data_IF_446891820082
#
_entry.id   IF_446891820082
#
_cell.length_a   1.000
_cell.length_b   1.000
_cell.length_c   1.000
_cell.angle_alpha   90.00
_cell.angle_beta   90.00
_cell.angle_gamma   90.00
#
_symmetry.space_group_name_H-M   'P 1'
#
loop_
_entity.id
_entity.type
_entity.pdbx_description
1 polymer ?
#
# COMPACT_ATOMS: atom_id res chain seq x y z
N UNK A 1 -0.12 -62.97 9.42
CA UNK A 1 -1.90 -61.94 9.16
C UNK A 1 -1.09 -60.53 9.29
N UNK A 2 -0.35 -59.68 8.19
CA UNK A 2 0.09 -58.39 8.55
C UNK A 2 -0.62 -57.60 9.09
N UNK A 3 -0.55 -56.50 10.16
CA UNK A 3 -1.12 -55.55 10.89
C UNK A 3 -1.68 -54.67 9.82
N UNK A 4 -3.30 -54.11 10.24
CA UNK A 4 -3.78 -53.23 9.40
C UNK A 4 -2.55 -51.69 9.50
N UNK A 5 -2.72 -51.44 8.21
CA UNK A 5 -1.94 -49.79 8.14
C UNK A 5 -2.53 -48.55 8.98
N UNK A 6 -2.18 -48.00 9.81
CA UNK A 6 -2.63 -46.55 9.71
C UNK A 6 -3.26 -45.35 9.40
N UNK A 7 -4.09 -44.48 9.30
CA UNK A 7 -3.96 -43.62 8.54
C UNK A 7 -3.36 -42.79 7.90
N UNK A 8 -2.28 -42.90 8.52
CA UNK A 8 -1.74 -41.32 8.23
C UNK A 8 -0.31 -42.24 7.17
N UNK A 9 -0.53 -43.42 7.48
CA UNK A 9 0.93 -44.18 6.21
C UNK A 9 -0.03 -44.71 4.58
N UNK A 10 -1.36 -44.87 5.15
CA UNK A 10 -2.36 -44.75 3.95
C UNK A 10 -1.99 -43.30 3.09
N UNK A 11 -2.28 -42.33 4.02
CA UNK A 11 -2.08 -40.43 3.24
C UNK A 11 -0.87 -40.51 2.24
N UNK A 12 0.27 -41.30 3.38
CA UNK A 12 1.68 -41.07 2.39
C UNK A 12 1.55 -41.72 1.21
N UNK A 13 1.10 -43.10 1.56
CA UNK A 13 1.26 -44.09 0.47
C UNK A 13 0.31 -43.64 -1.11
N UNK A 14 -0.73 -42.61 -1.16
CA UNK A 14 -1.45 -42.04 -1.60
C UNK A 14 -0.51 -40.80 -2.24
N UNK A 15 -0.09 -39.60 -1.76
CA UNK A 15 0.77 -38.80 -2.05
C UNK A 15 1.72 -39.28 -2.48
N UNK A 16 2.36 -40.22 -2.11
CA UNK A 16 3.67 -40.94 -3.13
C UNK A 16 2.99 -41.50 -4.77
N UNK A 17 2.20 -42.05 -4.49
CA UNK A 17 1.08 -42.30 -5.45
C UNK A 17 1.17 -41.87 -6.36
N UNK A 18 -0.02 -40.23 -6.22
CA UNK A 18 0.06 -39.21 -7.25
C UNK A 18 1.28 -38.48 -7.54
N UNK A 19 2.44 -38.45 -6.96
CA UNK A 19 3.78 -37.95 -6.87
C UNK A 19 4.05 -39.03 -8.46
N UNK A 20 4.19 -39.72 -8.26
CA UNK A 20 4.43 -40.89 -9.46
C UNK A 20 3.81 -40.54 -10.37
N UNK A 21 2.44 -40.64 -10.46
CA UNK A 21 1.78 -40.72 -11.92
C UNK A 21 1.59 -39.30 -12.38
N UNK A 22 1.90 -38.50 -11.84
CA UNK A 22 2.61 -37.03 -12.24
C UNK A 22 3.70 -37.04 -13.00
N UNK A 23 4.88 -37.43 -12.65
CA UNK A 23 6.12 -38.01 -12.96
C UNK A 23 5.99 -38.62 -14.62
N UNK A 24 4.98 -39.53 -14.61
CA UNK A 24 4.47 -40.58 -15.98
C UNK A 24 3.97 -40.62 -16.63
N UNK A 25 2.80 -39.01 -16.52
CA UNK A 25 2.23 -38.40 -17.33
C UNK A 25 2.92 -37.87 -18.11
N UNK A 26 4.18 -36.30 -17.43
CA UNK A 26 4.94 -35.50 -18.09
C UNK A 26 5.91 -36.10 -19.04
N UNK A 27 6.51 -37.67 -19.23
CA UNK A 27 7.54 -38.18 -19.62
C UNK A 27 7.02 -39.58 -21.21
N UNK A 28 5.55 -39.21 -21.28
CA UNK A 28 4.87 -40.38 -22.78
C UNK A 28 3.92 -39.85 -23.31
N UNK A 29 3.80 -38.34 -22.98
CA UNK A 29 2.47 -37.45 -23.48
C UNK A 29 2.98 -36.46 -24.72
N UNK A 30 3.47 -37.76 -25.68
CA UNK A 30 3.57 -36.95 -27.17
C UNK A 30 4.40 -38.06 -28.37
N UNK A 31 3.49 -39.09 -28.72
CA UNK A 31 3.80 -39.95 -29.52
C UNK A 31 2.80 -40.02 -30.18
N UNK A 32 1.75 -39.44 -30.39
CA UNK A 32 0.63 -39.94 -31.07
C UNK A 32 0.06 -39.04 -32.59
N UNK A 33 0.81 -37.88 -33.24
CA UNK A 33 0.57 -37.45 -33.87
C UNK A 33 1.72 -37.27 -35.63
N UNK A 34 1.38 -37.91 -36.34
CA UNK A 34 2.52 -38.59 -37.35
C UNK A 34 1.89 -39.61 -38.73
N UNK A 35 0.85 -38.89 -39.53
CA UNK A 35 0.47 -39.45 -40.54
C UNK A 35 -0.31 -39.03 -41.11
N UNK A 36 -0.27 -38.28 -42.86
CA UNK A 36 -1.15 -37.88 -43.31
C UNK A 36 -0.98 -39.05 -44.62
N UNK A 37 -1.88 -38.89 -45.90
CA UNK A 37 -3.32 -38.12 -46.07
C UNK A 37 -4.02 -38.55 -46.66
N UNK A 38 -4.96 -37.86 -47.25
CA UNK A 38 -5.73 -38.45 -48.51
C UNK A 38 -7.50 -38.55 -48.19
N UNK A 39 -8.67 -37.91 -48.48
CA UNK A 39 -9.42 -38.09 -49.75
C UNK A 39 -10.89 -38.84 -49.38
N UNK A 40 -11.73 -37.55 -50.01
CA UNK A 40 -13.03 -37.96 -49.91
C UNK A 40 -14.31 -39.05 -49.61
N UNK A 41 -14.96 -38.08 -49.23
CA UNK A 41 -16.32 -39.08 -48.88
C UNK A 41 -18.14 -38.23 -48.72
N UNK A 42 -19.09 -37.77 -49.44
CA UNK A 42 -20.19 -37.06 -49.15
C UNK A 42 -21.17 -38.36 -49.20
N UNK A 43 -21.76 -37.99 -48.16
CA UNK A 43 -23.71 -38.44 -47.92
C UNK A 43 -24.53 -37.81 -47.21
N UNK A 44 -25.55 -37.35 -47.79
CA UNK A 44 -26.76 -36.66 -47.64
C UNK A 44 -27.54 -37.46 -46.92
N UNK A 45 -28.73 -36.85 -46.30
CA UNK A 45 -29.79 -37.36 -46.36
C UNK A 45 -31.01 -36.81 -45.18
N UNK A 46 -31.97 -36.06 -45.57
CA UNK A 46 -32.37 -34.76 -45.45
C UNK A 46 -33.67 -35.12 -44.35
N UNK A 47 -34.54 -33.90 -43.27
CA UNK A 47 -36.03 -34.10 -42.97
C UNK A 47 -36.13 -32.47 -43.74
N UNK A 48 -37.64 -32.31 -43.73
CA UNK A 48 -38.17 -31.55 -45.28
C UNK A 48 -38.46 -30.33 -44.12
N UNK A 49 -38.41 -29.22 -45.30
CA UNK A 49 -39.09 -27.73 -45.50
C UNK A 49 -40.35 -27.26 -44.61
N UNK A 50 -39.78 -25.97 -44.35
CA UNK A 50 -41.06 -24.63 -45.05
C UNK A 50 -39.90 -23.14 -44.92
N UNK A 51 -39.92 -22.65 -45.72
CA UNK A 51 -38.79 -21.39 -45.64
C UNK A 51 -39.93 -20.38 -45.76
N UNK A 52 -39.23 -18.86 -45.79
CA UNK A 52 -38.45 -18.77 -46.50
C UNK A 52 -37.13 -16.92 -46.57
N UNK A 53 -36.27 -16.72 -46.52
CA UNK A 53 -35.64 -15.33 -46.86
C UNK A 53 -35.32 -14.41 -46.03
N UNK A 54 -34.38 -13.95 -45.93
CA UNK A 54 -32.34 -14.32 -46.71
C UNK A 54 -31.50 -13.50 -45.62
N UNK A 55 -30.09 -14.12 -46.42
CA UNK A 55 -28.89 -13.93 -46.11
C UNK A 55 -27.97 -12.64 -45.79
N UNK A 56 -27.49 -12.81 -44.90
CA UNK A 56 -25.48 -11.85 -44.94
C UNK A 56 -24.72 -12.70 -45.62
N UNK A 57 -24.41 -11.73 -46.51
CA UNK A 57 -23.19 -11.97 -47.54
C UNK A 57 -22.21 -11.51 -47.01
N UNK A 58 -20.55 -12.41 -46.94
CA UNK A 58 -19.59 -11.68 -46.55
C UNK A 58 -18.79 -11.16 -47.81
N UNK A 59 -18.01 -10.25 -47.59
CA UNK A 59 -17.00 -9.32 -48.21
C UNK A 59 -15.90 -9.38 -48.05
N UNK A 60 -15.00 -10.17 -49.13
CA UNK A 60 -13.43 -9.98 -49.98
C UNK A 60 -12.44 -8.62 -49.24
N UNK A 61 -11.57 -9.07 -48.60
CA UNK A 61 -10.20 -8.09 -48.74
C UNK A 61 -10.23 -7.55 -49.60
N UNK A 62 -9.78 -6.14 -49.31
CA UNK A 62 -9.06 -5.31 -50.59
C UNK A 62 -7.35 -4.89 -50.08
N UNK A 63 -6.63 -5.42 -51.13
CA UNK A 63 -5.36 -5.00 -51.17
C UNK A 63 -5.07 -3.29 -51.82
N UNK A 64 -4.22 -2.22 -51.36
CA UNK A 64 -3.75 -1.54 -51.63
C UNK A 64 -3.30 -0.54 -50.72
N UNK A 65 -2.16 0.31 -50.80
CA UNK A 65 -1.96 1.50 -49.74
C UNK A 65 -2.77 2.51 -49.94
N UNK A 66 -2.82 3.24 -48.72
CA UNK A 66 -3.53 4.62 -48.45
C UNK A 66 -2.92 5.38 -49.26
N UNK A 67 -3.91 6.10 -50.17
CA UNK A 67 -3.40 7.39 -51.01
C UNK A 67 -3.39 8.55 -50.39
N UNK A 68 -2.62 9.70 -50.41
CA UNK A 68 -2.80 10.92 -50.00
C UNK A 68 -3.11 11.63 -48.16
N UNK A 69 -1.93 12.52 -48.46
CA UNK A 69 -2.16 13.59 -47.12
C UNK A 69 -3.38 14.19 -46.78
N UNK A 70 -3.37 14.32 -45.81
CA UNK A 70 -5.05 14.78 -45.17
C UNK A 70 -4.97 16.42 -45.51
N UNK A 71 -5.78 16.59 -46.19
CA UNK A 71 -6.63 17.84 -47.02
C UNK A 71 -6.61 18.84 -45.57
N UNK A 72 -5.14 20.11 -45.43
CA UNK A 72 -5.53 21.08 -44.98
C UNK A 72 -5.42 22.24 -43.98
N UNK A 73 -4.71 23.17 -43.57
CA UNK A 73 -4.83 23.71 -41.78
C UNK A 73 -6.85 23.93 -41.91
N UNK A 74 -7.33 23.89 -40.68
CA UNK A 74 -8.22 24.41 -40.47
C UNK A 74 -8.50 26.14 -40.94
N UNK A 75 -9.14 26.38 -41.43
CA UNK A 75 -9.86 27.43 -41.48
C UNK A 75 -9.93 29.01 -40.36
N UNK A 76 -8.88 29.83 -40.07
CA UNK A 76 -9.71 30.67 -39.24
C UNK A 76 -9.58 31.02 -37.60
N UNK A 77 -8.85 32.02 -37.58
CA UNK A 77 -8.92 32.32 -36.05
C UNK A 77 -10.29 32.57 -35.31
N UNK A 78 -10.79 31.98 -34.21
CA UNK A 78 -11.84 32.48 -33.74
C UNK A 78 -12.90 34.03 -33.37
N UNK A 79 -13.89 33.98 -33.90
CA UNK A 79 -14.27 35.48 -33.79
C UNK A 79 -14.43 35.91 -32.86
N UNK A 80 -13.35 36.78 -32.42
CA UNK A 80 -13.11 38.20 -31.38
C UNK A 80 -13.41 38.23 -29.87
N UNK A 81 -13.09 39.08 -29.47
CA UNK A 81 -12.97 39.33 -28.35
C UNK A 81 -14.11 39.52 -27.31
N UNK A 82 -14.40 39.24 -26.51
CA UNK A 82 -15.85 39.02 -25.54
C UNK A 82 -16.46 40.78 -25.38
N UNK A 83 -17.76 40.82 -26.15
CA UNK A 83 -17.78 42.05 -26.00
C UNK A 83 -17.92 42.68 -24.35
N UNK A 84 -17.15 43.75 -23.87
CA UNK A 84 -17.21 44.79 -23.16
C UNK A 84 -16.88 44.29 -21.28
N UNK A 85 -16.26 45.27 -20.75
CA UNK A 85 -16.11 44.85 -19.21
C UNK A 85 -17.79 45.28 -18.35
N UNK A 86 -17.62 44.12 -17.43
CA UNK A 86 -18.71 44.58 -16.21
C UNK A 86 -19.04 46.04 -16.16
N UNK A 87 -20.41 46.12 -16.06
CA UNK A 87 -20.86 47.69 -15.99
C UNK A 87 -20.72 47.72 -14.15
N UNK A 88 -19.35 48.75 -14.21
CA UNK A 88 -19.35 49.54 -12.49
C UNK A 88 -19.38 49.18 -11.39
N UNK A 89 -18.87 48.94 -10.65
CA UNK A 89 -18.58 48.99 -8.97
C UNK A 89 -20.04 48.83 -8.24
N UNK A 90 -20.44 47.75 -7.34
CA UNK A 90 -21.86 47.86 -6.83
C UNK A 90 -21.53 49.29 -6.01
N UNK A 91 -22.63 50.28 -5.61
CA UNK A 91 -23.06 51.47 -5.51
C UNK A 91 -23.18 51.29 -3.77
N UNK A 92 -21.80 51.55 -2.96
CA UNK A 92 -21.95 51.99 -1.53
C UNK A 92 -21.73 50.88 -0.35
N UNK A 93 -21.35 51.79 0.23
CA UNK A 93 -21.06 50.99 1.73
C UNK A 93 -22.00 50.54 2.91
N UNK A 94 -22.04 49.48 3.29
CA UNK A 94 -23.37 49.29 4.33
C UNK A 94 -23.44 50.74 5.52
N UNK A 95 -24.28 50.77 5.38
CA UNK A 95 -24.03 52.48 6.43
C UNK A 95 -24.55 51.85 8.39
N UNK A 96 -23.74 52.18 8.79
CA UNK A 96 -23.46 52.17 10.37
C UNK A 96 -22.92 50.84 10.94
N UNK A 97 -22.08 51.43 12.12
CA UNK A 97 -21.44 50.02 13.23
C UNK A 97 -22.72 49.86 14.23
N UNK A 98 -22.37 48.58 14.32
CA UNK A 98 -23.41 48.12 15.27
C UNK A 98 -23.11 48.69 16.81
N UNK A 99 -24.55 49.01 17.35
CA UNK A 99 -24.08 49.90 19.18
C UNK A 99 -23.14 49.14 19.69
N UNK A 100 -22.72 50.40 20.57
CA UNK A 100 -21.50 49.83 21.83
C UNK A 100 -21.98 48.88 22.87
N UNK A 101 -21.24 48.98 24.10
CA UNK A 101 -20.89 47.41 24.91
C UNK A 101 -21.97 48.10 26.14
N UNK A 102 -22.74 47.36 26.67
CA UNK A 102 -23.14 47.68 27.98
C UNK A 102 -22.55 48.09 28.82
N UNK A 103 -22.92 49.25 29.82
CA UNK A 103 -21.86 49.11 30.68
C UNK A 103 -22.22 48.47 32.30
N UNK A 104 -21.83 47.60 32.91
CA UNK A 104 -21.97 48.25 34.26
C UNK A 104 -22.82 47.37 35.04
N UNK A 105 -22.66 46.79 36.32
CA UNK A 105 -23.81 46.16 37.49
C UNK A 105 -23.90 46.85 38.53
N UNK A 106 -25.08 47.16 39.14
CA UNK A 106 -25.07 47.35 40.49
C UNK A 106 -25.78 46.11 41.55
N UNK A 107 -24.83 46.02 42.65
CA UNK A 107 -25.07 45.56 43.86
C UNK A 107 -26.37 45.65 44.63
N UNK A 108 -26.82 44.83 45.60
CA UNK A 108 -27.41 45.14 47.22
C UNK A 108 -28.59 46.08 47.21
N UNK A 109 -29.49 45.64 48.41
CA UNK A 109 -29.48 45.05 49.42
C UNK A 109 -30.80 44.30 49.60
N UNK A 110 -31.24 43.68 50.76
CA UNK A 110 -31.46 43.74 51.75
C UNK A 110 -31.25 42.55 52.59
N UNK A 111 -30.47 41.73 54.07
CA UNK A 111 -31.47 41.81 55.11
C UNK A 111 -31.89 39.94 55.48
N UNK A 112 -31.99 39.27 56.38
CA UNK A 112 -31.51 39.56 57.79
C UNK A 112 -31.61 38.38 58.04
N UNK A 113 -30.73 37.27 58.94
CA UNK A 113 -30.68 36.61 60.40
C UNK A 113 -29.47 35.86 60.41
N UNK A 114 -28.83 36.46 61.16
CA UNK A 114 -27.91 36.03 62.04
C UNK A 114 -28.17 35.38 63.46
N UNK A 115 -27.48 35.25 64.87
CA UNK A 115 -26.25 34.23 64.66
C UNK A 115 -25.96 32.90 65.75
N UNK A 116 -24.75 32.32 65.73
CA UNK A 116 -24.03 32.14 66.32
C UNK A 116 -25.01 30.46 67.59
N UNK A 117 -23.58 30.28 68.41
CA UNK A 117 -22.57 29.50 68.29
C UNK A 117 -22.08 27.99 68.74
N UNK A 118 -20.86 27.59 68.34
CA UNK A 118 -19.93 26.63 69.70
C UNK A 118 -18.86 25.75 68.26
N UNK A 119 -17.32 26.29 68.56
CA UNK A 119 -16.43 25.82 69.62
C UNK A 119 -16.88 24.57 70.12
N UNK A 120 -15.59 23.61 70.49
CA UNK A 120 -14.23 23.84 70.59
C UNK A 120 -13.43 22.60 70.65
N UNK A 121 -12.30 22.73 70.29
CA UNK A 121 -11.19 21.78 70.58
C UNK A 121 -11.38 19.71 70.78
N UNK A 122 -10.49 18.92 71.08
CA UNK A 122 -9.09 19.31 70.71
C UNK A 122 -8.54 17.66 71.22
N UNK A 123 -7.46 17.38 70.50
CA UNK A 123 -6.86 16.04 71.42
C UNK A 123 -7.00 14.83 71.41
N UNK A 124 -5.93 14.04 71.28
CA UNK A 124 -4.33 13.46 71.41
C UNK A 124 -4.22 11.85 70.59
N UNK A 125 -2.64 11.61 71.09
CA UNK A 125 -2.28 10.79 70.52
C UNK A 125 -2.01 9.46 69.61
N UNK A 126 -1.02 8.86 69.00
CA UNK A 126 0.27 8.97 69.77
C UNK A 126 1.10 8.03 68.24
N UNK A 127 1.75 7.96 68.09
CA UNK A 127 3.65 8.28 67.75
C UNK A 127 4.10 6.67 67.77
N UNK A 128 4.91 6.29 66.86
CA UNK A 128 5.63 6.01 65.93
C UNK A 128 6.83 4.40 65.98
N UNK A 129 7.69 4.20 64.79
CA UNK A 129 8.67 4.62 64.61
C UNK A 129 9.38 3.50 63.48
N UNK A 130 10.08 2.82 63.07
CA UNK A 130 11.28 3.94 62.36
C UNK A 130 12.03 3.31 60.50
N UNK A 131 12.07 4.27 59.54
CA UNK A 131 13.53 5.11 59.71
C UNK A 131 13.77 5.22 58.27
N UNK A 132 14.20 6.53 57.81
CA UNK A 132 15.50 7.16 57.79
C UNK A 132 16.55 6.26 56.59
N UNK A 133 16.91 7.03 55.66
CA UNK A 133 17.02 8.37 55.51
C UNK A 133 17.86 8.48 54.01
N UNK A 134 17.74 9.82 53.92
CA UNK A 134 17.91 10.48 52.51
C UNK A 134 19.55 10.66 52.12
N UNK A 135 19.97 11.19 51.23
CA UNK A 135 21.23 10.93 50.71
C UNK A 135 22.47 12.12 50.80
N UNK A 136 23.47 12.25 50.33
CA UNK A 136 23.89 13.41 49.79
C UNK A 136 24.63 12.96 48.22
N UNK A 137 25.07 14.63 48.26
CA UNK A 137 25.23 14.62 46.66
C UNK A 137 26.74 15.39 46.89
N UNK A 138 27.57 14.74 45.72
CA UNK A 138 28.85 16.05 45.06
C UNK A 138 30.12 15.55 45.24
N UNK A 139 30.62 15.71 43.83
CA UNK A 139 32.49 16.46 43.31
C UNK A 139 32.76 14.74 42.67
N UNK A 140 33.27 14.83 41.47
CA UNK A 140 34.48 14.74 40.69
C UNK A 140 35.67 14.13 40.78
N UNK A 141 35.33 12.98 39.51
CA UNK A 141 36.40 13.13 38.74
C UNK A 141 36.60 11.84 37.78
N UNK A 142 37.23 12.42 36.23
CA UNK A 142 37.29 10.64 35.75
C UNK A 142 38.47 10.29 35.56
N UNK A 143 37.65 8.74 35.13
CA UNK A 143 39.08 9.18 33.20
C UNK A 143 38.05 8.36 32.56
N UNK A 144 38.50 8.71 31.30
CA UNK A 144 38.44 7.93 30.35
C UNK A 144 38.36 6.62 29.95
N UNK A 145 37.78 5.69 29.42
CA UNK A 145 37.67 4.72 28.42
C UNK A 145 36.92 4.70 27.18
N UNK A 146 37.68 5.11 26.11
CA UNK A 146 37.15 4.67 24.82
C UNK A 146 36.71 3.45 24.70
N UNK A 147 35.82 3.18 24.16
CA UNK A 147 35.22 1.95 23.92
C UNK A 147 34.73 2.35 22.11
N UNK A 148 35.43 2.32 20.90
CA UNK A 148 35.46 2.18 19.55
C UNK A 148 34.15 1.57 19.82
N UNK A 149 33.56 1.80 19.39
CA UNK A 149 32.01 1.15 18.18
C UNK A 149 32.60 0.76 17.22
N UNK A 150 32.29 -0.53 16.51
CA UNK A 150 32.94 -0.70 15.89
C UNK A 150 31.62 -0.30 13.98
N UNK A 151 32.33 0.41 12.98
CA UNK A 151 31.53 0.34 11.95
C UNK A 151 30.80 -1.07 11.40
N UNK A 152 29.93 -1.22 10.58
CA UNK A 152 28.96 -1.92 10.34
C UNK A 152 29.97 -2.32 9.27
N UNK A 153 30.67 -3.93 9.30
CA UNK A 153 31.58 -4.02 7.88
C UNK A 153 29.95 -5.03 7.02
N UNK A 154 30.11 -4.72 5.70
CA UNK A 154 29.26 -5.36 4.70
C UNK A 154 29.36 -6.57 5.11
N UNK A 155 28.54 -7.85 5.33
CA UNK A 155 27.88 -9.00 5.45
C UNK A 155 27.72 -9.38 3.84
N UNK A 156 29.01 -9.74 3.50
CA UNK A 156 28.69 -10.59 2.19
C UNK A 156 28.22 -12.55 2.43
N UNK A 157 27.26 -12.41 1.73
CA UNK A 157 26.44 -14.17 2.02
C UNK A 157 27.44 -14.91 2.07
N UNK A 158 27.33 -16.06 2.95
CA UNK A 158 28.03 -17.38 3.32
C UNK A 158 27.98 -18.00 2.10
N UNK A 159 29.97 -18.44 2.05
CA UNK A 159 30.10 -19.55 1.19
C UNK A 159 29.70 -20.89 1.64
N UNK A 160 28.91 -21.47 1.04
CA UNK A 160 28.53 -23.01 1.58
C UNK A 160 29.81 -23.81 1.38
N UNK A 161 30.59 -24.01 3.02
CA UNK A 161 31.16 -25.14 3.17
C UNK A 161 30.64 -26.73 2.96
N UNK A 162 31.38 -26.96 1.69
CA UNK A 162 31.01 -28.73 1.46
C UNK A 162 31.92 -29.37 2.74
N UNK A 163 31.30 -30.22 3.53
CA UNK A 163 31.25 -31.42 4.11
C UNK A 163 31.90 -31.78 3.76
N UNK A 164 33.13 -32.76 4.54
CA UNK A 164 33.65 -34.12 3.71
C UNK A 164 33.57 -35.13 4.58
N UNK A 165 33.56 -36.44 4.38
CA UNK A 165 33.04 -37.50 5.07
C UNK A 165 34.38 -38.16 5.39
N UNK A 166 34.79 -38.17 6.61
CA UNK A 166 36.02 -39.46 6.85
C UNK A 166 34.74 -40.98 7.27
N UNK A 167 35.74 -42.16 7.39
CA UNK A 167 35.41 -43.70 6.80
C UNK A 167 34.91 -44.28 7.16
N UNK A 168 34.50 -45.30 6.66
CA UNK A 168 33.63 -46.47 6.64
C UNK A 168 34.71 -47.41 6.80
N UNK A 169 34.23 -48.30 7.60
CA UNK A 169 35.17 -49.99 8.07
C UNK A 169 34.66 -50.76 7.16
N UNK A 170 35.54 -52.05 6.95
CA UNK A 170 35.76 -53.67 5.89
C UNK A 170 34.26 -53.82 6.49
N UNK A 171 33.71 -54.97 5.37
CA UNK A 171 34.01 -55.71 4.20
C UNK A 171 32.64 -56.57 3.53
N UNK A 172 32.96 -57.63 2.31
CA UNK A 172 34.14 -57.90 1.58
C UNK A 172 33.33 -58.28 0.25
N UNK A 173 34.17 -58.26 -0.72
CA UNK A 173 34.09 -58.81 -1.99
C UNK A 173 32.65 -59.58 -2.68
N UNK A 174 32.66 -58.73 -3.86
CA UNK A 174 31.90 -59.15 -5.41
C UNK A 174 32.15 -59.03 -6.51
N UNK A 175 33.24 -59.92 -6.93
CA UNK A 175 33.48 -59.93 -8.53
C UNK A 175 33.29 -58.16 -9.64
N UNK A 176 34.42 -58.14 -10.25
CA UNK A 176 34.24 -57.21 -11.10
C UNK A 176 33.43 -57.91 -12.45
N UNK A 177 33.03 -57.21 -13.10
CA UNK A 177 33.21 -56.96 -14.47
C UNK A 177 33.37 -55.81 -15.17
N UNK A 178 34.51 -55.68 -15.39
CA UNK A 178 35.64 -54.64 -16.62
C UNK A 178 33.89 -54.07 -17.26
N UNK A 179 34.22 -53.22 -17.02
CA UNK A 179 33.84 -52.22 -18.11
C UNK A 179 34.51 -50.28 -17.57
N UNK A 180 35.47 -49.98 -17.70
CA UNK A 180 36.24 -49.00 -17.79
C UNK A 180 35.70 -48.68 -19.26
N UNK A 181 34.32 -47.77 -19.16
CA UNK A 181 34.43 -46.71 -20.03
C UNK A 181 34.96 -45.54 -19.81
N UNK A 182 36.24 -45.46 -20.28
CA UNK A 182 36.91 -43.90 -20.65
C UNK A 182 35.73 -43.18 -21.23
N UNK A 183 35.96 -42.21 -20.69
CA UNK A 183 34.04 -41.36 -21.15
C UNK A 183 35.27 -40.75 -22.77
N UNK A 184 34.31 -41.23 -23.51
CA UNK A 184 34.11 -41.56 -25.25
C UNK A 184 34.72 -40.05 -25.33
N UNK A 185 35.28 -39.51 -26.52
CA UNK A 185 36.31 -38.65 -26.74
C UNK A 185 34.88 -37.37 -26.85
N UNK A 186 33.94 -37.90 -27.60
CA UNK A 186 32.93 -36.61 -27.36
C UNK A 186 31.99 -36.28 -26.76
N UNK A 187 32.17 -37.27 -25.20
CA UNK A 187 31.72 -36.66 -24.23
C UNK A 187 32.75 -35.50 -23.25
N UNK A 188 33.65 -35.74 -23.56
CA UNK A 188 34.97 -35.13 -23.22
C UNK A 188 34.64 -33.65 -24.09
N UNK A 189 34.83 -33.32 -25.59
CA UNK A 189 34.13 -32.70 -26.23
C UNK A 189 33.04 -31.74 -25.99
N UNK A 190 32.03 -32.55 -25.73
CA UNK A 190 30.92 -31.57 -25.13
C UNK A 190 30.91 -31.08 -23.22
N UNK A 191 31.70 -31.73 -22.70
CA UNK A 191 31.88 -31.32 -21.65
C UNK A 191 33.04 -29.80 -21.15
N UNK A 192 33.74 -30.11 -22.21
CA UNK A 192 34.35 -28.65 -22.30
C UNK A 192 33.57 -27.68 -23.05
N UNK A 193 33.06 -27.95 -24.24
CA UNK A 193 31.83 -26.91 -24.35
C UNK A 193 30.88 -25.87 -23.69
N UNK A 194 30.64 -27.54 -22.94
CA UNK A 194 29.73 -26.75 -21.65
C UNK A 194 29.94 -25.58 -20.86
N UNK A 195 31.80 -26.07 -20.79
CA UNK A 195 32.46 -25.21 -19.28
C UNK A 195 32.62 -24.11 -19.67
N UNK A 196 33.15 -24.00 -21.59
CA UNK A 196 32.75 -22.80 -21.94
C UNK A 196 31.75 -22.40 -22.38
N UNK A 197 30.70 -22.47 -21.96
CA UNK A 197 29.35 -22.09 -22.16
C UNK A 197 29.38 -21.48 -20.54
N UNK A 198 29.35 -22.50 -19.51
CA UNK A 198 29.28 -21.92 -18.06
C UNK A 198 29.92 -20.46 -18.08
N UNK A 199 31.45 -20.29 -18.43
CA UNK A 199 32.34 -19.62 -18.31
C UNK A 199 31.65 -18.38 -19.14
N UNK A 200 30.73 -18.18 -20.04
CA UNK A 200 30.30 -17.29 -20.90
C UNK A 200 29.60 -17.37 -20.18
N UNK A 201 28.24 -17.93 -19.23
CA UNK A 201 27.50 -17.17 -18.79
C UNK A 201 27.63 -16.81 -17.65
N UNK A 202 28.46 -17.09 -17.02
CA UNK A 202 29.23 -16.51 -15.45
C UNK A 202 29.52 -15.14 -15.69
N UNK A 203 30.21 -14.49 -16.90
CA UNK A 203 30.74 -13.53 -17.70
C UNK A 203 29.78 -12.60 -17.64
N UNK A 204 28.69 -13.36 -18.37
CA UNK A 204 27.24 -12.23 -18.71
C UNK A 204 26.55 -12.49 -17.62
N UNK A 205 26.25 -12.99 -16.67
CA UNK A 205 26.03 -12.27 -15.03
C UNK A 205 26.69 -11.74 -14.49
N UNK A 206 28.05 -11.77 -14.23
CA UNK A 206 28.66 -10.54 -13.78
C UNK A 206 28.74 -9.41 -14.39
N UNK A 207 28.22 -9.22 -15.85
CA UNK A 207 27.79 -8.21 -16.47
C UNK A 207 26.58 -7.65 -15.98
N UNK A 208 25.74 -8.18 -16.07
CA UNK A 208 24.50 -7.90 -15.80
C UNK A 208 23.92 -7.61 -14.25
N UNK A 209 25.06 -8.15 -13.25
CA UNK A 209 25.15 -7.99 -11.68
C UNK A 209 25.35 -6.30 -11.68
N UNK A 210 26.77 -5.88 -12.44
CA UNK A 210 27.04 -5.00 -12.37
C UNK A 210 26.46 -3.63 -13.16
N UNK A 211 25.78 -4.19 -14.00
CA UNK A 211 24.68 -3.04 -14.95
C UNK A 211 23.59 -3.16 -13.89
N UNK A 212 23.05 -3.80 -12.95
CA UNK A 212 22.18 -3.92 -12.16
C UNK A 212 22.63 -2.73 -10.92
N UNK A 213 23.81 -2.69 -10.61
CA UNK A 213 24.19 -1.83 -9.11
C UNK A 213 24.19 -0.32 -9.87
N UNK A 214 24.97 0.04 -11.04
CA UNK A 214 25.16 0.91 -11.91
C UNK A 214 23.50 1.68 -12.07
N UNK A 215 22.73 0.88 -12.74
CA UNK A 215 21.34 1.47 -12.73
C UNK A 215 20.81 1.68 -11.13
N UNK A 216 21.03 0.66 -9.94
CA UNK A 216 20.50 1.32 -8.81
C UNK A 216 21.20 2.44 -8.24
N UNK A 217 22.33 2.66 -8.13
CA UNK A 217 23.49 3.93 -7.87
C UNK A 217 22.40 5.27 -8.90
N UNK A 218 22.34 5.03 -10.05
CA UNK A 218 21.67 6.45 -11.09
C UNK A 218 20.15 6.57 -10.20
N UNK A 219 19.29 5.51 -10.15
CA UNK A 219 18.09 5.29 -9.07
C UNK A 219 18.45 6.16 -7.98
N UNK A 220 18.77 5.84 -6.76
CA UNK A 220 19.13 6.38 -5.03
C UNK A 220 19.06 7.84 -6.20
N UNK A 221 20.18 8.13 -6.58
CA UNK A 221 20.70 9.55 -6.76
C UNK A 221 19.81 10.28 -7.13
N UNK A 222 18.80 9.94 -8.48
CA UNK A 222 17.71 10.45 -8.52
C UNK A 222 16.67 10.68 -7.46
N UNK A 223 16.63 9.58 -6.77
CA UNK A 223 15.36 9.53 -5.66
C UNK A 223 15.54 10.68 -4.64
N UNK A 224 17.33 10.74 -4.36
CA UNK A 224 17.54 11.31 -3.37
C UNK A 224 18.08 12.81 -3.51
N UNK A 225 17.36 13.61 -4.19
CA UNK A 225 17.79 14.77 -4.84
C UNK A 225 17.71 15.74 -3.53
N UNK A 226 18.45 16.65 -3.00
CA UNK A 226 17.86 17.21 -2.12
C UNK A 226 16.68 18.39 -2.32
N UNK A 227 15.57 17.61 -1.91
CA UNK A 227 14.18 18.39 -2.21
C UNK A 227 14.11 20.20 -1.28
N UNK A 228 14.01 21.10 -1.78
CA UNK A 228 13.92 22.56 -1.75
C UNK A 228 12.61 22.49 -0.56
N UNK A 229 12.20 23.50 0.38
CA UNK A 229 11.37 23.28 1.04
C UNK A 229 10.30 24.05 0.38
N UNK A 230 9.13 23.49 0.91
CA UNK A 230 7.76 24.15 0.41
C UNK A 230 7.31 25.40 1.01
N UNK A 231 7.29 26.34 0.50
CA UNK A 231 7.00 27.50 1.39
C UNK A 231 4.97 28.16 0.89
N UNK A 232 3.94 28.18 1.20
CA UNK A 232 2.89 28.53 1.11
C UNK A 232 2.06 28.97 2.16
N UNK A 233 1.57 30.20 2.09
CA UNK A 233 0.80 31.21 3.18
C UNK A 233 1.67 31.44 4.21
N UNK A 234 2.77 31.80 4.29
CA UNK A 234 3.43 31.86 5.23
C UNK A 234 3.94 30.65 6.29
N UNK A 235 3.39 29.85 5.63
CA UNK A 235 3.55 27.81 6.17
C UNK A 235 5.16 27.58 5.15
N UNK A 236 6.32 27.17 5.97
CA UNK A 236 7.38 26.37 5.77
C UNK A 236 7.21 25.02 5.95
N UNK A 237 7.22 24.27 5.21
CA UNK A 237 7.51 22.72 4.96
C UNK A 237 8.43 22.22 4.85
N UNK A 238 9.62 21.63 5.48
CA UNK A 238 10.91 21.54 5.70
C UNK A 238 11.39 20.50 4.76
N UNK A 239 12.18 20.13 4.03
CA UNK A 239 12.82 19.36 3.09
C UNK A 239 12.89 17.76 3.03
N UNK A 240 12.94 17.40 4.47
CA UNK A 240 12.90 16.26 4.84
C UNK A 240 11.47 16.05 4.64
N UNK A 241 10.47 16.85 5.33
CA UNK A 241 8.87 16.44 4.90
C UNK A 241 8.39 16.31 3.48
N UNK A 242 8.81 17.01 2.61
CA UNK A 242 8.87 17.10 1.30
C UNK A 242 8.80 15.55 0.78
N UNK A 243 10.32 15.33 0.96
CA UNK A 243 10.74 14.16 0.85
C UNK A 243 9.79 13.37 1.01
N UNK A 244 10.01 12.57 2.45
CA UNK A 244 8.74 11.96 2.84
C UNK A 244 7.31 11.90 1.81
N UNK A 245 6.45 13.12 1.76
CA UNK A 245 5.81 13.10 0.41
C UNK A 245 6.43 12.11 -0.94
N UNK A 246 7.61 12.29 -1.20
CA UNK A 246 7.94 11.70 -2.95
C UNK A 246 8.09 10.78 -2.37
N UNK A 247 9.12 10.21 -1.54
CA UNK A 247 8.70 8.57 -1.29
C UNK A 247 7.45 8.05 -1.11
N UNK A 248 6.87 8.15 -0.68
CA UNK A 248 5.81 7.60 -0.28
C UNK A 248 5.23 7.37 -2.08
N UNK A 249 5.04 8.98 -2.57
CA UNK A 249 4.18 8.94 -3.37
C UNK A 249 4.46 7.60 -4.91
N UNK A 250 5.69 7.49 -4.51
CA UNK A 250 6.72 6.58 -5.49
C UNK A 250 6.61 5.08 -5.28
N UNK A 251 6.13 5.14 -3.96
CA UNK A 251 5.89 3.57 -3.25
C UNK A 251 4.26 2.76 -3.48
N UNK A 252 3.72 4.01 -3.62
CA UNK A 252 2.41 3.25 -3.96
C UNK A 252 1.96 3.51 -4.88
N UNK A 253 2.63 3.89 -5.99
CA UNK A 253 2.31 3.42 -7.59
C UNK A 253 2.76 2.21 -7.74
N UNK A 254 4.47 1.77 -7.48
CA UNK A 254 4.91 0.32 -7.68
C UNK A 254 4.43 -0.51 -6.84
N UNK A 255 3.25 -0.75 -5.52
CA UNK A 255 3.18 -1.49 -5.37
C UNK A 255 0.95 -1.42 -5.86
N UNK A 256 0.67 -0.67 -6.52
CA UNK A 256 -0.68 -0.62 -7.31
C UNK A 256 -1.81 0.06 -6.82
N UNK A 257 -1.37 0.68 -5.30
CA UNK A 257 -2.29 1.31 -4.13
C UNK A 257 -2.94 2.59 -4.96
N UNK A 258 -2.25 3.33 -5.96
CA UNK A 258 -2.72 4.58 -6.70
C UNK A 258 -1.98 4.01 -8.00
N UNK A 259 -3.12 4.88 -9.10
CA UNK A 259 -2.26 4.97 -10.79
C UNK A 259 -2.44 6.81 -11.04
N UNK A 260 -1.37 7.04 -11.63
CA UNK A 260 -1.77 8.22 -12.41
C UNK A 260 -1.98 9.78 -10.85
N UNK A 261 -3.40 10.17 -11.07
CA UNK A 261 -3.47 11.31 -10.19
C UNK A 261 -4.57 10.47 -9.37
N UNK A 262 -4.75 9.40 -9.02
CA UNK A 262 -5.66 9.02 -8.31
C UNK A 262 -4.82 9.33 -6.97
N UNK A 263 -5.90 8.82 -5.64
CA UNK A 263 -5.41 9.39 -4.37
C UNK A 263 -5.22 10.38 -3.54
N UNK A 264 -4.84 10.30 -2.61
CA UNK A 264 -3.94 11.48 -1.91
C UNK A 264 -3.46 11.23 -0.52
N UNK A 265 -2.14 11.86 -0.38
CA UNK A 265 -1.53 11.86 1.19
C UNK A 265 -1.75 13.06 1.79
N UNK A 266 -1.78 12.46 2.94
CA UNK A 266 -1.63 13.95 4.21
C UNK A 266 -1.11 13.30 5.29
N UNK A 267 -0.52 14.10 6.13
CA UNK A 267 0.03 14.48 7.41
C UNK A 267 0.06 15.20 8.02
N UNK A 268 0.30 15.23 10.01
CA UNK A 268 0.17 16.51 10.49
C UNK A 268 1.74 16.87 10.41
N UNK A 269 2.30 18.18 10.68
CA UNK A 269 3.20 18.39 10.46
C UNK A 269 4.04 17.83 11.83
N UNK A 270 5.07 17.31 12.30
CA UNK A 270 5.46 16.49 13.10
C UNK A 270 6.25 17.45 14.20
N UNK A 271 6.85 18.64 13.71
CA UNK A 271 7.15 19.53 14.50
C UNK A 271 6.01 20.83 15.02
N UNK A 272 5.16 20.52 14.31
CA UNK A 272 3.91 21.95 14.29
C UNK A 272 2.61 21.47 14.90
N UNK A 273 2.46 21.04 15.52
CA UNK A 273 0.64 20.82 15.87
C UNK A 273 -0.13 21.53 15.48
N UNK A 274 -1.20 20.46 14.65
CA UNK A 274 -2.14 21.58 14.23
C UNK A 274 -2.05 21.53 12.76
N UNK A 275 -1.15 21.70 12.19
CA UNK A 275 -0.57 22.25 11.11
C UNK A 275 -0.96 20.69 10.06
N UNK A 276 -1.72 20.72 9.17
CA UNK A 276 -1.86 19.24 8.34
C UNK A 276 -1.26 19.74 6.89
N UNK A 277 -0.15 19.01 6.64
CA UNK A 277 0.52 19.08 5.03
C UNK A 277 -0.58 17.71 4.04
N UNK A 278 -0.78 18.20 2.82
CA UNK A 278 -1.41 17.28 1.83
C UNK A 278 -0.75 17.50 0.48
N UNK A 279 -1.66 16.34 -0.66
CA UNK A 279 -0.74 15.94 -1.72
C UNK A 279 -2.02 17.12 -2.70
N UNK A 280 -1.89 18.17 -3.03
CA UNK A 280 -2.58 19.07 -4.21
C UNK A 280 -3.34 17.76 -4.84
N UNK A 281 -4.68 19.20 -5.31
CA UNK A 281 -5.74 18.36 -6.38
C UNK A 281 -5.11 17.56 -7.36
N UNK A 282 -5.59 16.75 -7.78
CA UNK A 282 -4.86 16.29 -9.29
C UNK A 282 -3.17 15.97 -9.90
N UNK A 283 -2.62 15.59 -8.72
CA UNK A 283 -1.00 15.57 -8.54
C UNK A 283 -0.88 14.32 -9.25
N UNK A 284 0.18 13.97 -9.88
CA UNK A 284 0.53 12.68 -9.84
C UNK A 284 1.59 12.32 -8.79
N UNK A 285 1.03 11.66 -8.10
CA UNK A 285 1.89 10.69 -6.21
C UNK A 285 3.22 10.37 -7.06
N UNK A 286 3.55 9.66 -7.89
CA UNK A 286 4.92 9.31 -8.34
C UNK A 286 6.18 10.37 -8.53
N UNK A 287 5.77 11.34 -9.06
CA UNK A 287 6.02 12.14 -9.83
C UNK A 287 6.35 14.11 -8.55
N UNK A 288 5.86 13.95 -7.17
CA UNK A 288 5.82 14.43 -6.44
C UNK A 288 7.27 15.52 -6.41
N UNK A 289 6.67 16.97 -6.15
CA UNK A 289 8.12 17.64 -5.82
C UNK A 289 7.27 18.69 -4.96
N UNK A 290 7.84 19.96 -4.20
CA UNK A 290 7.90 20.52 -3.23
C UNK A 290 6.31 21.84 -3.80
N UNK A 291 6.24 21.77 -5.22
CA UNK A 291 5.02 22.25 -4.98
C UNK A 291 3.59 21.80 -5.71
N UNK A 292 3.92 20.53 -5.63
CA UNK A 292 2.60 19.03 -5.49
C UNK A 292 2.04 19.14 -4.44
N UNK A 293 2.49 20.23 -3.18
CA UNK A 293 1.90 19.79 -1.88
C UNK A 293 1.27 21.52 -1.48
N UNK A 294 0.34 20.78 -0.72
CA UNK A 294 -0.47 22.25 -0.26
C UNK A 294 -0.42 22.06 2.08
N UNK A 295 -0.36 23.11 2.41
CA UNK A 295 -1.19 23.12 3.77
C UNK A 295 -1.86 23.60 4.28
N UNK A 296 -2.33 23.83 5.43
CA UNK A 296 -3.08 25.02 6.29
C UNK A 296 -3.26 24.41 7.79
N UNK A 297 -3.78 24.93 8.82
CA UNK A 297 -4.37 24.90 10.35
C UNK A 297 -5.52 23.67 9.56
N UNK A 298 -5.67 22.43 11.10
CA UNK A 298 -6.69 22.15 11.17
C UNK A 298 -7.71 22.79 11.43
N UNK A 299 -9.14 22.76 11.06
CA UNK A 299 -9.84 23.63 11.14
C UNK A 299 -10.22 24.87 10.00
N UNK A 300 -9.44 25.01 9.61
CA UNK A 300 -8.94 26.65 9.34
C UNK A 300 -9.66 26.69 7.52
N UNK A 301 -10.38 25.15 7.00
CA UNK A 301 -10.51 24.87 5.74
C UNK A 301 -9.55 24.50 4.57
N UNK A 302 -10.13 24.17 3.28
CA UNK A 302 -9.27 23.80 2.65
C UNK A 302 -8.29 25.04 2.26
N UNK A 303 -6.99 24.73 1.65
CA UNK A 303 -6.65 25.80 1.38
C UNK A 303 -6.19 25.34 -0.53
N UNK A 304 -5.77 26.97 -0.92
CA UNK A 304 -6.13 27.00 -2.08
C UNK A 304 -5.00 25.70 -3.22
N UNK A 305 -5.88 24.91 -3.90
CA UNK A 305 -5.68 23.72 -4.73
C UNK A 305 -5.48 22.29 -4.10
N UNK A 306 -6.44 22.22 -2.55
CA UNK A 306 -6.43 20.84 -1.69
C UNK A 306 -7.38 19.98 -2.72
N UNK A 307 -6.96 18.82 -2.54
CA UNK A 307 -7.85 17.24 -2.85
C UNK A 307 -9.39 17.75 -2.87
N UNK A 308 -9.91 16.98 -3.52
CA UNK A 308 -11.85 17.29 -3.61
C UNK A 308 -11.59 16.51 -1.90
N UNK A 309 -10.96 15.72 -1.29
CA UNK A 309 -11.42 14.59 0.05
C UNK A 309 -10.89 16.05 0.97
N UNK A 310 -10.17 16.89 1.29
CA UNK A 310 -9.07 17.40 2.06
C UNK A 310 -9.99 17.35 3.71
N UNK A 311 -11.66 17.51 3.13
CA UNK A 311 -12.18 17.04 4.62
C UNK A 311 -12.38 15.58 5.44
N UNK A 312 -12.19 15.22 4.65
CA UNK A 312 -11.80 13.64 5.00
C UNK A 312 -10.68 13.25 5.53
N UNK A 313 -9.83 13.51 4.97
CA UNK A 313 -8.48 13.42 5.64
C UNK A 313 -8.38 14.23 6.57
N UNK A 314 -8.83 15.77 6.53
CA UNK A 314 -8.60 16.30 8.15
C UNK A 314 -9.59 15.30 9.41
N UNK A 315 -11.03 14.93 8.78
CA UNK A 315 -11.52 14.19 9.97
C UNK A 315 -10.72 13.36 10.78
N UNK A 316 -10.01 12.19 9.75
CA UNK A 316 -9.20 11.22 9.65
C UNK A 316 -8.42 11.57 10.56
N UNK A 317 -7.30 12.12 10.00
CA UNK A 317 -5.94 12.60 10.73
C UNK A 317 -6.49 13.51 12.36
N UNK A 318 -7.12 13.87 12.15
CA UNK A 318 -7.66 14.56 13.51
C UNK A 318 -8.43 13.47 14.30
N UNK A 319 -8.68 12.27 14.21
CA UNK A 319 -8.96 11.21 15.04
C UNK A 319 -7.90 9.90 15.03
N UNK A 320 -6.85 10.29 14.36
CA UNK A 320 -6.02 9.79 14.59
C UNK A 320 -4.97 10.16 15.99
N UNK A 321 -4.49 11.39 15.36
CA UNK A 321 -3.81 11.89 16.12
C UNK A 321 -3.84 11.97 17.86
N UNK A 322 -5.41 11.89 17.99
CA UNK A 322 -5.72 11.56 19.18
C UNK A 322 -5.17 10.25 20.00
N UNK A 323 -5.45 9.44 18.95
CA UNK A 323 -4.70 7.89 19.64
C UNK A 323 -3.10 8.02 19.79
N UNK A 324 -2.85 8.45 18.44
CA UNK A 324 -0.59 8.23 18.43
C UNK A 324 -0.51 9.56 19.44
N UNK A 325 -0.90 10.31 19.74
CA UNK A 325 -0.64 11.35 20.82
C UNK A 325 -0.02 12.49 20.07
N UNK A 326 -0.02 12.58 18.97
CA UNK A 326 -0.02 14.21 18.08
C UNK A 326 0.25 13.72 16.43
N UNK A 327 1.48 12.41 16.22
CA UNK A 327 1.69 12.36 14.92
C UNK A 327 0.74 11.60 14.09
N UNK A 328 0.14 12.36 13.11
CA UNK A 328 -0.92 11.33 11.98
C UNK A 328 -0.41 11.54 10.59
N UNK A 329 -1.09 10.39 10.27
CA UNK A 329 -0.74 10.13 8.28
C UNK A 329 -1.95 9.67 7.59
N UNK A 330 -2.28 9.82 6.75
CA UNK A 330 -3.81 9.25 5.81
C UNK A 330 -3.28 9.08 4.14
N UNK A 331 -3.27 8.00 3.81
CA UNK A 331 -3.11 7.61 2.40
C UNK A 331 -4.81 7.18 2.43
N UNK A 332 -4.46 7.92 0.78
CA UNK A 332 -6.26 7.52 0.28
C UNK A 332 -5.72 6.55 -0.90
N UNK A 333 -6.05 5.79 -0.73
CA UNK A 333 -5.84 4.88 -1.87
C UNK A 333 -7.13 4.23 -2.45
N UNK A 334 -6.97 3.70 -4.08
CA UNK A 334 -7.74 2.89 -5.01
C UNK A 334 -7.58 2.19 -5.58
N UNK A 335 -6.77 0.91 -4.36
CA UNK A 335 -6.36 -0.32 -4.67
C UNK A 335 -7.69 -1.27 -5.35
N UNK A 336 -7.77 -2.01 -6.66
CA UNK A 336 -8.57 -2.21 -7.00
C UNK A 336 -9.39 -3.24 -6.80
N UNK A 337 -9.06 -4.07 -6.04
CA UNK A 337 -10.10 -5.17 -4.89
C UNK A 337 -10.61 -5.16 -3.97
N UNK A 338 -10.22 -3.68 -3.12
CA UNK A 338 -10.96 -3.11 -2.18
C UNK A 338 -11.92 -2.03 -2.87
N UNK A 339 -11.80 -1.19 -4.06
CA UNK A 339 -12.62 -0.51 -4.36
C UNK A 339 -13.72 -1.52 -5.35
N UNK A 340 -13.32 -2.59 -5.62
CA UNK A 340 -13.75 -3.53 -6.55
C UNK A 340 -15.05 -4.36 -5.74
N UNK A 341 -14.42 -4.83 -4.00
CA UNK A 341 -15.09 -5.51 -3.23
C UNK A 341 -16.34 -4.37 -2.97
N UNK A 342 -15.67 -3.18 -2.13
CA UNK A 342 -16.55 -2.48 -1.79
C UNK A 342 -17.80 -2.01 -2.38
N UNK A 343 -18.01 -2.12 -3.66
CA UNK A 343 -19.42 -2.24 -4.82
C UNK A 343 -20.27 -2.87 -4.39
N UNK A 344 -19.93 -4.05 -3.91
CA UNK A 344 -21.02 -5.08 -3.24
C UNK A 344 -21.74 -4.04 -2.18
N UNK A 345 -23.27 -3.89 -2.31
CA UNK A 345 -24.65 -3.08 -1.54
C UNK A 345 -24.54 -3.59 -0.17
N UNK A 346 -24.25 -4.55 -0.35
CA UNK A 346 -25.04 -5.63 1.12
C UNK A 346 -23.42 -5.39 2.15
N UNK A 347 -22.66 -5.43 1.57
CA UNK A 347 -21.07 -5.59 2.53
C UNK A 347 -21.06 -4.38 2.72
N UNK A 348 -21.47 -3.93 4.05
CA UNK A 348 -21.01 -3.12 5.07
C UNK A 348 -19.80 -3.35 6.62
N UNK A 349 -19.76 -4.09 6.57
CA UNK A 349 -18.27 -4.92 7.74
C UNK A 349 -17.91 -6.02 6.77
N UNK A 350 -16.36 -6.32 6.58
CA UNK A 350 -15.69 -7.40 6.16
C UNK A 350 -14.70 -7.30 7.20
N UNK A 351 -14.56 -8.65 7.82
CA UNK A 351 -13.35 -9.24 8.66
C UNK A 351 -12.68 -10.18 7.38
N UNK A 352 -11.15 -9.73 7.52
CA UNK A 352 -10.56 -10.64 6.71
C UNK A 352 -10.16 -11.94 7.07
N UNK A 353 -10.03 -13.29 5.61
CA UNK A 353 -10.34 -14.06 6.62
C UNK A 353 -8.94 -14.59 6.40
N UNK A 354 -8.09 -14.27 6.01
CA UNK A 354 -6.47 -14.30 6.61
C UNK A 354 -5.79 -14.18 7.52
N UNK A 355 -5.13 -14.85 8.67
CA UNK A 355 -4.84 -14.82 10.01
C UNK A 355 -4.36 -13.47 10.13
N UNK A 356 -3.27 -12.99 9.31
CA UNK A 356 -2.38 -11.49 8.93
C UNK A 356 -3.73 -10.56 9.01
N UNK A 357 -4.47 -10.37 8.27
CA UNK A 357 -5.40 -9.50 8.55
C UNK A 357 -6.14 -9.07 9.56
N UNK A 358 -6.93 -10.49 10.04
CA UNK A 358 -7.57 -10.79 11.36
C UNK A 358 -6.69 -9.99 12.16
N UNK A 359 -5.45 -10.24 12.13
CA UNK A 359 -4.72 -9.31 13.77
C UNK A 359 -4.05 -8.13 13.46
N UNK A 360 -3.84 -7.53 12.40
CA UNK A 360 -3.19 -6.20 11.92
C UNK A 360 -4.50 -5.71 11.47
N UNK A 361 -5.36 -5.38 10.90
CA UNK A 361 -6.32 -4.49 10.30
C UNK A 361 -7.53 -4.86 11.55
N UNK A 362 -7.91 -6.38 11.35
CA UNK A 362 -9.22 -6.33 12.33
C UNK A 362 -10.45 -6.39 11.68
N UNK A 363 -11.51 -5.51 11.79
CA UNK A 363 -13.01 -5.05 11.50
C UNK A 363 -12.67 -3.81 10.45
N UNK A 364 -12.82 -4.39 8.86
CA UNK A 364 -12.84 -3.58 8.05
C UNK A 364 -14.83 -3.07 7.90
N UNK A 365 -15.14 -1.15 7.57
CA UNK A 365 -15.91 -0.51 7.50
C UNK A 365 -16.22 0.09 6.85
N UNK A 366 -17.40 -0.29 5.60
CA UNK A 366 -17.57 0.35 4.21
C UNK A 366 -18.61 1.37 4.29
N UNK A 367 -18.26 2.43 4.39
CA UNK A 367 -18.51 3.51 4.69
C UNK A 367 -19.93 4.51 2.86
N UNK A 368 -20.92 4.79 3.04
CA UNK A 368 -21.43 5.04 2.25
C UNK A 368 -21.21 6.50 1.56
N UNK A 369 -20.98 7.10 0.48
CA UNK A 369 -20.94 8.16 -0.24
C UNK A 369 -22.30 8.70 0.48
N UNK A 370 -22.21 10.00 0.72
CA UNK A 370 -23.61 11.28 0.92
C UNK A 370 -22.95 12.32 0.00
N UNK A 371 -23.32 12.74 -0.53
CA UNK A 371 -23.04 14.30 -1.21
C UNK A 371 -24.19 14.87 -0.83
N UNK A 372 -25.31 14.54 -0.40
CA UNK A 372 -26.51 15.53 0.02
C UNK A 372 -26.12 15.98 1.84
N UNK A 373 -25.65 15.46 2.54
CA UNK A 373 -25.47 15.83 3.47
C UNK A 373 -23.91 15.30 4.28
N UNK A 374 -22.91 16.01 3.73
CA UNK A 374 -21.05 15.93 3.67
C UNK A 374 -21.10 15.79 5.60
N UNK A 375 -21.77 16.37 6.05
CA UNK A 375 -21.57 16.56 7.54
C UNK A 375 -21.45 15.61 8.34
N UNK A 376 -23.06 14.74 7.90
CA UNK A 376 -23.05 13.33 8.46
C UNK A 376 -22.14 12.07 7.78
N UNK A 377 -21.68 12.55 6.64
CA UNK A 377 -20.82 11.31 5.87
C UNK A 377 -19.49 11.62 6.54
N UNK A 378 -19.27 12.89 7.09
CA UNK A 378 -17.77 12.84 7.70
C UNK A 378 -17.87 12.36 8.99
N UNK A 379 -19.65 12.40 9.59
CA UNK A 379 -19.16 11.63 10.86
C UNK A 379 -19.62 10.16 10.99
N UNK A 380 -19.75 9.41 10.09
CA UNK A 380 -20.08 8.11 9.81
C UNK A 380 -19.00 7.84 9.67
N UNK A 381 -17.49 8.83 8.61
CA UNK A 381 -16.23 7.97 8.22
C UNK A 381 -15.35 8.33 9.82
N UNK A 382 -15.71 9.23 10.62
CA UNK A 382 -14.78 9.30 11.89
C UNK A 382 -14.93 7.62 12.69
N UNK A 383 -16.47 7.26 12.93
CA UNK A 383 -17.16 6.45 13.39
C UNK A 383 -16.79 5.01 13.05
N UNK A 384 -16.78 4.80 11.66
CA UNK A 384 -16.29 4.00 10.89
C UNK A 384 -14.71 3.26 11.13
N UNK A 385 -13.66 4.44 11.19
CA UNK A 385 -12.15 4.34 11.74
C UNK A 385 -12.19 3.88 12.71
N UNK A 386 -12.81 4.73 13.78
CA UNK A 386 -12.97 4.09 15.35
C UNK A 386 -13.28 2.74 15.32
N UNK A 387 -14.80 2.27 15.04
CA UNK A 387 -15.02 1.11 15.09
C UNK A 387 -14.04 0.30 14.31
N UNK A 388 -13.68 0.25 13.26
CA UNK A 388 -12.35 -0.87 12.96
C UNK A 388 -11.12 -0.85 13.47
N UNK A 389 -11.05 0.10 14.10
CA UNK A 389 -9.81 -0.18 15.58
C UNK A 389 -8.54 0.93 14.89
N UNK A 390 -8.74 2.33 14.05
CA UNK A 390 -8.13 3.13 13.71
C UNK A 390 -7.03 3.00 12.80
N UNK A 391 -7.06 2.09 12.10
CA UNK A 391 -6.34 1.15 10.76
C UNK A 391 -6.98 1.70 9.45
N UNK A 392 -8.18 1.72 8.97
CA UNK A 392 -8.23 1.68 7.72
C UNK A 392 -10.01 1.92 7.74
N UNK A 393 -10.69 2.82 6.77
CA UNK A 393 -12.07 3.13 6.89
C UNK A 393 -12.12 3.24 4.71
N UNK A 394 -13.14 2.21 4.37
CA UNK A 394 -13.49 2.20 3.35
C UNK A 394 -14.63 2.89 2.45
N UNK A 395 -14.78 3.71 1.73
CA UNK A 395 -15.33 4.36 0.86
C UNK A 395 -16.07 3.85 -0.48
N UNK A 396 -17.20 3.46 -0.56
CA UNK A 396 -17.88 2.63 -1.34
C UNK A 396 -17.54 2.83 -2.31
N UNK A 397 -17.00 2.12 -3.64
CA UNK A 397 -16.79 2.46 -4.77
C UNK A 397 -16.28 3.77 -5.34
N UNK A 398 -14.66 4.04 -4.17
CA UNK A 398 -14.19 5.18 -3.90
C UNK A 398 -12.38 4.47 -3.67
N UNK A 399 -12.89 4.06 -2.71
CA UNK A 399 -11.29 3.48 -1.89
C UNK A 399 -11.63 3.31 -0.70
N UNK A 400 -10.05 3.63 -0.10
CA UNK A 400 -10.16 3.37 1.16
C UNK A 400 -9.14 4.45 1.74
N UNK A 401 -8.99 5.28 2.78
CA UNK A 401 -7.97 6.04 3.46
C UNK A 401 -7.71 4.87 4.74
N UNK A 402 -6.06 4.26 4.72
CA UNK A 402 -5.24 3.51 5.67
C UNK A 402 -4.76 5.09 6.23
N UNK A 403 -4.28 4.87 7.89
CA UNK A 403 -3.52 5.98 8.79
C UNK A 403 -3.09 4.78 9.89
N UNK A 404 -2.08 5.98 10.05
CA UNK A 404 -0.61 5.37 11.14
C UNK A 404 -0.36 6.48 11.59
N UNK A 405 0.65 6.79 12.71
CA UNK A 405 1.27 7.85 13.50
C UNK A 405 2.28 8.08 11.90
N UNK A 406 2.78 7.93 10.91
CA UNK A 406 3.72 8.33 9.54
C UNK A 406 2.96 7.60 8.56
N UNK A 407 3.85 7.80 7.71
CA UNK A 407 3.69 7.03 6.15
C UNK A 407 3.81 5.51 5.97
N UNK A 408 4.68 5.23 6.65
CA UNK A 408 5.36 3.77 6.88
C UNK A 408 4.40 2.89 7.43
N UNK A 409 3.78 3.23 8.44
CA UNK A 409 2.71 2.73 9.35
C UNK A 409 1.44 2.98 8.11
N UNK A 410 0.63 3.83 8.06
CA UNK A 410 -0.50 4.21 7.19
C UNK A 410 -0.27 3.52 5.28
N UNK A 411 1.07 3.22 5.00
CA UNK A 411 1.41 2.42 4.19
C UNK A 411 1.06 0.60 4.41
N UNK A 412 1.60 0.14 5.55
CA UNK A 412 1.57 -1.14 6.06
C UNK A 412 0.12 -1.13 5.97
N UNK A 413 -0.70 -0.63 6.70
CA UNK A 413 -1.89 -0.77 6.86
C UNK A 413 -2.98 -0.77 5.53
N UNK A 414 -2.57 0.05 4.49
CA UNK A 414 -2.79 0.14 2.68
C UNK A 414 -2.85 -1.22 2.23
N UNK A 415 -1.44 -1.69 2.21
CA UNK A 415 -0.85 -2.68 1.65
C UNK A 415 -1.62 -3.83 2.00
N UNK A 416 -1.61 -4.42 3.36
CA UNK A 416 -2.41 -5.49 4.04
C UNK A 416 -3.89 -5.40 3.87
N UNK A 417 -4.37 -4.14 3.69
CA UNK A 417 -5.63 -3.76 3.64
C UNK A 417 -6.06 -4.12 2.14
N UNK A 418 -5.44 -4.20 1.19
CA UNK A 418 -5.54 -4.64 -0.65
C UNK A 418 -5.31 -5.93 -0.42
N UNK A 419 -4.15 -6.60 0.19
CA UNK A 419 -3.58 -8.01 0.33
C UNK A 419 -4.89 -8.69 1.11
N UNK A 420 -5.25 -8.48 1.95
CA UNK A 420 -6.74 -9.24 2.67
C UNK A 420 -7.77 -9.08 1.43
N UNK A 421 -8.28 -8.12 1.27
CA UNK A 421 -9.83 -7.70 0.01
C UNK A 421 -9.34 -8.62 -0.99
N UNK A 422 -7.77 -8.61 -1.84
CA UNK A 422 -7.57 -9.81 -2.42
C UNK A 422 -7.89 -10.95 -2.36
N UNK A 423 -7.85 -11.60 -1.26
CA UNK A 423 -8.11 -12.92 -0.53
C UNK A 423 -9.59 -12.91 -0.58
N UNK A 424 -10.16 -12.33 -0.08
CA UNK A 424 -11.92 -12.18 -0.13
C UNK A 424 -12.04 -12.58 -1.02
N UNK A 425 -11.70 -11.53 -2.49
CA UNK A 425 -12.33 -11.68 -3.72
C UNK A 425 -11.88 -13.34 -4.46
N UNK A 426 -11.17 -13.55 -4.00
CA UNK A 426 -10.58 -14.83 -4.50
C UNK A 426 -11.69 -16.22 -4.07
N UNK A 427 -11.67 -15.86 -2.36
CA UNK A 427 -12.32 -16.96 -2.39
C UNK A 427 -13.59 -16.54 -2.21
N UNK A 428 -14.12 -15.69 -3.11
CA UNK A 428 -15.87 -15.64 -3.23
C UNK A 428 -15.85 -16.32 -4.87
N UNK A 429 -15.07 -15.34 -5.65
CA UNK A 429 -14.67 -16.15 -6.59
C UNK A 429 -15.01 -17.92 -6.74
N UNK A 430 -13.70 -18.69 -6.44
CA UNK A 430 -13.84 -19.91 -5.70
C UNK A 430 -14.67 -20.58 -4.96
N UNK A 431 -16.08 -19.61 -4.62
CA UNK A 431 -17.04 -20.08 -3.61
C UNK A 431 -16.31 -20.76 -2.87
N UNK A 432 -15.46 -20.57 -1.66
CA UNK A 432 -15.18 -21.67 -0.90
C UNK A 432 -16.02 -21.10 0.56
N UNK A 433 -16.19 -22.04 1.57
CA UNK A 433 -17.29 -21.88 2.46
C UNK A 433 -16.09 -21.72 3.59
N UNK A 434 -16.44 -20.35 4.27
CA UNK A 434 -15.51 -19.80 5.15
C UNK A 434 -15.74 -20.04 6.37
#
# INVERSE_FOLDING_TARGET
MAKPKTSAEKAREEEKQAQLDNMLGDAFGDIGTLEGPADDGDANTEQPEQAPEQTPEELAAPTGPPSGPPSGPPSGPPSGPPSGPPSGPPSGPPSGPPGGPPSGPPNTSDEDSAPEPAEEAADDEATPEPTEDTPPAAEEEAPAAQTDEPEPAEEEPPAAQVDKPEPAEEEPAAEEPSAESTPDQSTLDLLAEKEAELERLHMENARLRQSVVGAAEVIEEMEEQPMPPMVEDNIVVPPHVVADFVRIGRQLDREHLVRATMGSVAMLHPEQPGLMIASRNMVTLPRMNERSLCAAALGAGAPRGAPTDWNVLEIVLASVSMVTGGPAAVIHMHGPHTTAASCEKDLVLVTPIDEIGKHHIGKIIIVDPDPDHPEDFLRQVAEALQQGGMRCVVVRGNGAYAVGADFDQAWANAAMLEHSMQIHLLARQANLKL
#
